data_IF_652220608870
#
_entry.id   IF_652220608870
#
_cell.length_a   1.000
_cell.length_b   1.000
_cell.length_c   1.000
_cell.angle_alpha   90.00
_cell.angle_beta   90.00
_cell.angle_gamma   90.00
#
_symmetry.space_group_name_H-M   'P 1'
#
loop_
_entity.id
_entity.type
_entity.pdbx_description
1 polymer ?
#
# COMPACT_ATOMS: atom_id res chain seq x y z
N UNK A 1 10.21 7.91 -18.08
CA UNK A 1 10.99 6.97 -17.20
C UNK A 1 9.84 6.48 -16.54
N UNK A 2 9.82 5.07 -16.75
CA UNK A 2 8.45 4.36 -15.38
C UNK A 2 8.71 3.93 -14.44
N UNK A 3 8.41 4.22 -12.96
CA UNK A 3 8.89 3.49 -11.60
C UNK A 3 7.64 2.25 -11.32
N UNK A 4 8.49 1.37 -10.67
CA UNK A 4 8.12 0.39 -10.10
C UNK A 4 8.59 0.47 -8.89
N UNK A 5 7.88 -0.28 -8.22
CA UNK A 5 7.71 -0.14 -6.41
C UNK A 5 6.86 -1.75 -5.84
N UNK A 6 7.36 -2.14 -5.22
CA UNK A 6 6.74 -3.17 -4.40
C UNK A 6 6.61 -2.71 -2.55
N UNK A 7 5.35 -3.04 -2.26
CA UNK A 7 4.51 -2.80 -1.30
C UNK A 7 4.07 -3.68 -0.58
N UNK A 8 4.72 -4.06 0.54
CA UNK A 8 4.35 -5.06 1.89
C UNK A 8 3.69 -4.18 3.10
N UNK A 9 2.43 -4.89 3.46
CA UNK A 9 1.57 -3.73 4.68
C UNK A 9 1.77 -5.03 5.61
N UNK A 10 1.77 -4.79 6.66
CA UNK A 10 2.01 -5.77 8.20
C UNK A 10 1.37 -5.13 8.77
N UNK A 11 0.07 -5.70 9.51
CA UNK A 11 -0.92 -5.21 10.48
C UNK A 11 0.05 -5.80 11.57
N UNK A 12 0.09 -4.73 12.55
CA UNK A 12 0.57 -5.01 14.15
C UNK A 12 -0.41 -4.72 14.72
N UNK A 13 -0.32 -5.77 16.15
CA UNK A 13 -1.63 -5.63 16.83
C UNK A 13 -2.92 -6.09 16.87
N UNK A 14 -3.24 -6.89 15.40
CA UNK A 14 -4.31 -7.29 14.94
C UNK A 14 -4.09 -8.83 15.05
N UNK A 15 -5.45 -9.93 15.21
CA UNK A 15 -5.41 -11.08 14.90
C UNK A 15 -4.41 -11.66 13.83
N UNK A 16 -4.32 -13.00 13.78
CA UNK A 16 -3.80 -13.48 12.82
C UNK A 16 -4.74 -13.71 11.34
N UNK A 17 -6.12 -13.63 11.44
CA UNK A 17 -6.46 -12.44 10.02
C UNK A 17 -6.18 -11.41 9.41
N UNK A 18 -5.35 -11.03 8.51
CA UNK A 18 -4.91 -9.99 8.01
C UNK A 18 -5.93 -9.83 6.77
N UNK A 19 -6.72 -10.31 5.96
CA UNK A 19 -7.28 -9.85 4.86
C UNK A 19 -8.09 -8.80 4.82
N UNK A 20 -8.42 -8.11 5.67
CA UNK A 20 -9.52 -7.22 6.16
C UNK A 20 -8.74 -6.24 5.51
N UNK A 21 -7.50 -6.39 6.22
CA UNK A 21 -6.54 -4.95 5.91
C UNK A 21 -6.01 -4.86 4.45
N UNK A 22 -5.97 -6.30 4.34
CA UNK A 22 -5.29 -6.13 2.44
C UNK A 22 -6.10 -5.25 1.74
N UNK A 23 -7.55 -6.11 2.00
CA UNK A 23 -8.59 -5.31 1.02
C UNK A 23 -8.80 -3.81 1.42
N UNK A 24 -8.80 -3.28 2.50
CA UNK A 24 -8.89 -1.57 2.51
C UNK A 24 -7.58 -0.92 1.62
N UNK A 25 -6.02 -1.38 2.23
CA UNK A 25 -5.56 -1.00 0.81
C UNK A 25 -5.54 -1.18 -0.57
N UNK A 26 -5.84 -2.28 -1.09
CA UNK A 26 -6.23 -2.43 -2.28
C UNK A 26 -7.42 -1.19 -2.54
N UNK A 27 -8.89 -1.30 -1.83
CA UNK A 27 -9.28 -0.01 -2.39
C UNK A 27 -8.70 1.24 -2.18
N UNK A 28 -7.85 1.78 -1.44
CA UNK A 28 -7.40 2.56 -1.09
C UNK A 28 -6.47 3.16 -2.29
N UNK A 29 -5.73 2.38 -2.97
CA UNK A 29 -4.85 2.59 -4.12
C UNK A 29 -5.49 2.36 -5.04
N UNK A 30 -7.02 1.98 -5.30
CA UNK A 30 -7.47 1.58 -6.35
C UNK A 30 -8.32 2.88 -7.28
N UNK A 31 -8.40 4.07 -5.59
CA UNK A 31 -8.83 5.45 -6.06
C UNK A 31 -7.96 5.94 -6.78
N UNK A 32 -6.92 5.50 -6.74
CA UNK A 32 -5.56 6.70 -7.42
C UNK A 32 -5.44 6.51 -8.93
N UNK A 33 -5.75 7.33 -9.66
CA UNK A 33 -5.13 7.49 -11.13
C UNK A 33 -4.07 7.57 -11.23
N UNK A 34 -3.43 6.27 -12.43
CA UNK A 34 -2.18 6.08 -12.94
C UNK A 34 -1.16 5.17 -12.42
N UNK A 35 -1.49 4.67 -11.04
CA UNK A 35 -0.65 3.69 -10.93
C UNK A 35 -1.31 1.94 -11.41
N UNK A 36 -1.02 1.32 -12.26
CA UNK A 36 -1.46 -0.01 -12.18
C UNK A 36 -0.85 -1.19 -11.31
N UNK A 37 -1.51 -1.52 -10.79
CA UNK A 37 -1.27 -2.50 -9.60
C UNK A 37 -1.14 -4.06 -9.86
N UNK A 38 -0.63 -5.15 -8.92
CA UNK A 38 -0.75 -6.12 -9.25
C UNK A 38 -0.70 -6.62 -7.86
N UNK A 39 -2.19 -7.24 -7.15
CA UNK A 39 -2.29 -7.54 -6.00
C UNK A 39 -2.24 -9.09 -5.21
N UNK A 40 -0.57 -9.34 -4.96
CA UNK A 40 0.55 -10.29 -4.22
C UNK A 40 0.26 -10.47 -2.80
N UNK A 41 0.83 -10.99 -2.26
CA UNK A 41 1.15 -10.99 -0.55
C UNK A 41 1.85 -9.94 -0.53
N UNK A 42 2.68 -9.33 -1.25
CA UNK A 42 3.60 -8.03 -1.48
C UNK A 42 3.35 -6.64 -2.41
N UNK A 43 1.96 -6.77 -2.95
CA UNK A 43 1.74 -6.14 -4.07
C UNK A 43 2.72 -4.86 -4.84
N UNK A 44 2.31 -5.08 -6.15
CA UNK A 44 3.33 -4.35 -6.70
C UNK A 44 2.79 -3.21 -7.58
N UNK A 45 3.33 -2.07 -7.60
CA UNK A 45 3.06 -0.75 -8.32
C UNK A 45 3.91 -0.13 -9.20
N UNK A 46 3.33 0.20 -10.19
CA UNK A 46 4.06 0.53 -11.37
C UNK A 46 3.23 1.98 -11.82
N UNK A 47 4.28 3.13 -12.13
CA UNK A 47 3.21 3.89 -12.37
C UNK A 47 4.56 5.39 -13.57
N UNK A 48 4.27 5.96 -14.08
CA UNK A 48 4.44 6.98 -14.63
C UNK A 48 5.58 7.57 -13.74
N UNK A 49 5.62 8.04 -12.93
CA UNK A 49 6.51 8.55 -11.61
C UNK A 49 6.43 8.81 -10.67
N UNK A 50 7.50 8.91 -9.99
CA UNK A 50 7.85 7.69 -8.42
C UNK A 50 6.43 9.02 -7.31
N UNK A 51 6.23 10.00 -7.70
CA UNK A 51 5.29 10.82 -6.63
C UNK A 51 3.55 9.60 -6.68
N UNK A 52 3.52 9.33 -8.04
CA UNK A 52 2.03 8.88 -8.14
C UNK A 52 2.42 7.78 -6.99
N UNK A 53 3.48 7.02 -7.24
CA UNK A 53 3.42 5.45 -6.43
C UNK A 53 3.44 6.25 -4.95
N UNK A 54 4.13 7.48 -4.13
CA UNK A 54 4.71 7.71 -2.80
C UNK A 54 2.75 8.49 -2.53
N UNK A 55 2.12 8.77 -3.73
CA UNK A 55 0.39 9.11 -3.02
C UNK A 55 -0.44 7.98 -2.95
N UNK A 56 0.15 6.32 -3.47
CA UNK A 56 -0.37 5.08 -3.36
C UNK A 56 -0.22 4.64 -2.46
N UNK A 57 0.96 4.76 -1.91
CA UNK A 57 1.87 4.55 -0.45
C UNK A 57 1.01 5.15 0.67
N UNK A 58 0.75 6.40 0.58
CA UNK A 58 0.39 7.47 1.38
C UNK A 58 -1.25 7.03 2.20
N UNK A 59 -2.16 6.95 0.78
CA UNK A 59 -3.36 6.79 0.84
C UNK A 59 -3.75 5.27 1.47
N UNK A 60 -2.89 3.71 1.51
CA UNK A 60 -3.32 2.82 2.04
C UNK A 60 -2.66 3.22 3.47
N UNK A 61 -1.96 3.84 4.08
CA UNK A 61 -1.72 4.70 5.55
C UNK A 61 -2.39 5.39 6.70
N UNK A 62 -3.44 6.35 5.75
CA UNK A 62 -4.02 7.16 6.38
C UNK A 62 -5.22 6.39 6.50
N UNK A 63 -5.64 5.47 6.54
CA UNK A 63 -6.52 4.30 6.85
C UNK A 63 -5.81 3.29 7.72
N UNK A 64 -4.96 3.34 8.47
CA UNK A 64 -4.18 2.71 9.36
C UNK A 64 -4.29 3.39 10.71
N UNK A 65 -4.70 3.27 11.80
CA UNK A 65 -4.98 3.75 13.15
C UNK A 65 -3.74 3.91 13.94
N UNK A 66 -2.65 2.41 13.69
CA UNK A 66 -1.71 2.14 14.54
C UNK A 66 -0.15 1.91 13.25
N UNK A 67 0.56 3.29 13.28
CA UNK A 67 1.97 2.70 12.93
C UNK A 67 2.77 3.37 13.91
N UNK A 68 3.20 2.31 14.59
CA UNK A 68 4.68 2.15 15.58
C UNK A 68 5.51 2.31 14.05
N UNK A 69 5.79 3.74 13.71
CA UNK A 69 7.07 3.57 12.96
C UNK A 69 8.07 2.83 13.24
N UNK A 70 8.73 1.93 12.79
CA UNK A 70 9.68 0.90 13.57
C UNK A 70 11.14 1.64 12.66
N UNK A 71 11.38 2.69 13.18
CA UNK A 71 12.43 3.14 13.62
C UNK A 71 13.34 1.85 14.25
N UNK A 72 14.38 1.46 13.22
CA UNK A 72 15.51 0.86 13.71
C UNK A 72 16.56 2.02 13.69
#
# INVERSE_FOLDING_TARGET
>A
MVSIAELSIHPIGTETSVGKYVKRAVQAISKIKGPDYQVTPMAILEAKDVQTILRAFSATMHHWPYLSTGTR
#
